data_IF_961168275271
#
_entry.id   IF_961168275271
#
_cell.length_a   1.000
_cell.length_b   1.000
_cell.length_c   1.000
_cell.angle_alpha   90.00
_cell.angle_beta   90.00
_cell.angle_gamma   90.00
#
_symmetry.space_group_name_H-M   'P 1'
#
loop_
_entity.id
_entity.type
_entity.pdbx_description
1 polymer ?
#
# COMPACT_ATOMS: atom_id res chain seq x y z
N UNK A 1 -20.72 2.59 23.77
CA UNK A 1 -19.43 2.64 23.02
C UNK A 1 -18.76 3.98 22.99
N UNK A 2 -17.86 4.97 23.40
CA UNK A 2 -17.94 6.03 23.19
C UNK A 2 -17.10 6.85 22.18
N UNK A 3 -17.44 7.56 21.36
CA UNK A 3 -16.52 7.82 20.82
C UNK A 3 -15.43 8.91 20.28
N UNK A 4 -14.93 8.71 21.45
CA UNK A 4 -13.63 9.45 22.09
C UNK A 4 -12.34 8.68 22.08
N UNK A 5 -12.62 7.16 21.85
CA UNK A 5 -11.02 6.43 21.89
C UNK A 5 -11.17 6.52 20.26
N UNK A 6 -11.79 6.85 19.39
CA UNK A 6 -10.78 6.88 18.07
C UNK A 6 -10.50 7.81 18.04
N UNK A 7 -10.39 9.17 17.94
CA UNK A 7 -9.98 10.41 17.93
C UNK A 7 -8.54 10.30 18.45
N UNK A 8 -8.24 9.52 19.71
CA UNK A 8 -7.07 9.38 20.90
C UNK A 8 -6.41 8.07 19.76
N UNK A 9 -6.61 7.33 19.19
CA UNK A 9 -5.85 6.38 18.73
C UNK A 9 -5.10 6.60 17.01
N UNK A 10 -6.02 8.09 16.59
CA UNK A 10 -5.50 8.46 15.26
C UNK A 10 -4.32 9.08 15.63
N UNK A 11 -4.39 10.08 16.63
CA UNK A 11 -3.22 10.66 17.14
C UNK A 11 -2.00 9.92 17.51
N UNK A 12 -1.57 8.98 17.93
CA UNK A 12 -1.15 7.78 18.78
C UNK A 12 -0.01 7.29 17.36
N UNK A 13 -0.72 7.00 16.45
CA UNK A 13 -0.16 6.25 15.20
C UNK A 13 0.59 7.31 14.57
N UNK A 14 0.55 8.70 14.67
CA UNK A 14 0.77 9.58 13.41
C UNK A 14 2.37 9.71 13.74
N UNK A 15 2.70 10.02 15.17
CA UNK A 15 4.15 10.60 16.08
C UNK A 15 5.33 9.87 15.83
N UNK A 16 5.16 8.34 15.54
CA UNK A 16 6.13 7.61 15.28
C UNK A 16 7.10 7.78 13.82
N UNK A 17 6.43 7.96 12.92
CA UNK A 17 7.50 8.19 11.58
C UNK A 17 7.91 8.99 11.57
N UNK A 18 8.82 9.90 12.59
CA UNK A 18 10.00 11.00 12.26
C UNK A 18 11.19 10.50 13.04
N UNK A 19 11.58 9.24 13.17
CA UNK A 19 13.27 9.49 14.03
C UNK A 19 13.71 8.04 13.56
N UNK A 20 13.92 7.29 12.67
CA UNK A 20 15.33 6.72 12.89
C UNK A 20 16.27 6.63 11.85
N UNK A 21 16.98 7.97 11.77
CA UNK A 21 18.34 7.35 11.04
C UNK A 21 19.28 6.89 11.86
N UNK A 22 19.37 5.64 12.41
CA UNK A 22 20.59 4.81 12.68
C UNK A 22 21.31 4.37 11.37
N UNK A 23 22.89 5.22 11.32
CA UNK A 23 23.34 4.71 10.33
C UNK A 23 24.23 3.94 11.16
N UNK A 24 24.02 2.24 9.98
CA UNK A 24 25.54 1.33 10.44
C UNK A 24 26.31 1.35 9.10
N UNK A 25 27.41 1.92 9.34
CA UNK A 25 28.65 1.65 8.37
C UNK A 25 29.11 0.27 8.94
N UNK A 26 29.59 -0.55 8.14
CA UNK A 26 30.21 -2.09 8.27
C UNK A 26 29.66 -2.35 6.84
N UNK A 27 31.24 -2.59 5.92
CA UNK A 27 32.46 -2.85 5.55
C UNK A 27 31.98 -4.84 5.49
N UNK A 28 32.17 -4.53 4.14
CA UNK A 28 33.16 -6.37 3.57
C UNK A 28 32.08 -7.46 3.05
N UNK A 29 31.88 -8.02 2.03
CA UNK A 29 31.50 -8.95 0.92
C UNK A 29 31.73 -8.27 -0.44
N UNK A 30 32.56 -7.69 -1.06
CA UNK A 30 32.81 -7.53 -2.31
C UNK A 30 32.72 -8.99 -3.30
N UNK A 31 31.63 -9.45 -3.23
CA UNK A 31 30.74 -10.62 -4.17
C UNK A 31 29.92 -9.82 -4.85
N UNK A 32 30.06 -9.11 -5.59
CA UNK A 32 28.22 -8.27 -6.68
C UNK A 32 28.30 -9.41 -7.74
N UNK A 33 27.36 -10.46 -6.83
CA UNK A 33 26.34 -11.63 -7.60
C UNK A 33 24.75 -10.97 -7.96
N UNK A 34 24.98 -10.22 -8.93
CA UNK A 34 23.19 -9.85 -9.23
C UNK A 34 22.61 -11.00 -9.62
N UNK A 35 21.44 -11.31 -8.24
CA UNK A 35 20.44 -12.27 -8.49
C UNK A 35 19.48 -11.79 -9.10
N UNK A 36 19.92 -12.60 -10.19
CA UNK A 36 18.49 -12.80 -11.28
C UNK A 36 17.21 -13.00 -11.01
N UNK A 37 16.61 -12.07 -9.94
CA UNK A 37 14.88 -12.59 -10.20
C UNK A 37 14.62 -13.34 -11.00
N UNK A 38 13.99 -14.93 -10.96
CA UNK A 38 13.22 -15.49 -11.90
C UNK A 38 11.64 -14.90 -12.34
N UNK A 39 11.30 -13.50 -11.81
CA UNK A 39 10.19 -13.23 -12.44
C UNK A 39 10.17 -11.85 -12.81
N UNK A 40 10.82 -11.40 -13.89
CA UNK A 40 11.02 -9.89 -14.13
C UNK A 40 9.83 -9.91 -14.94
N UNK A 41 8.73 -10.93 -15.43
CA UNK A 41 8.16 -10.73 -16.33
C UNK A 41 6.39 -10.27 -15.86
N UNK A 42 6.41 -9.99 -14.47
CA UNK A 42 4.90 -9.15 -14.38
C UNK A 42 5.23 -7.72 -14.72
N UNK A 43 4.60 -7.01 -15.86
CA UNK A 43 4.05 -5.63 -16.30
C UNK A 43 5.28 -4.68 -15.91
N UNK A 44 6.14 -4.53 -17.09
CA UNK A 44 6.39 -2.90 -17.80
C UNK A 44 5.92 -1.78 -17.70
N UNK A 45 4.75 -1.79 -16.54
CA UNK A 45 3.91 -0.69 -16.67
C UNK A 45 4.53 0.19 -15.24
N UNK A 46 5.14 1.14 -15.42
CA UNK A 46 5.85 1.79 -14.72
C UNK A 46 3.68 2.81 -14.10
N UNK A 47 3.01 2.36 -13.14
CA UNK A 47 2.28 2.79 -12.56
C UNK A 47 2.47 3.44 -11.15
N UNK A 48 2.32 4.78 -11.93
CA UNK A 48 2.58 5.67 -10.99
C UNK A 48 1.24 6.36 -9.55
N UNK A 49 1.43 6.24 -8.35
CA UNK A 49 0.05 6.54 -7.64
C UNK A 49 -0.22 7.96 -8.07
N UNK A 50 -1.21 8.55 -7.78
CA UNK A 50 -1.48 9.89 -7.82
C UNK A 50 -2.21 9.87 -6.67
N UNK A 51 -3.69 9.42 -6.40
CA UNK A 51 -4.02 9.93 -5.65
C UNK A 51 -5.10 8.44 -5.11
N UNK A 52 -6.11 8.95 -3.63
CA UNK A 52 -6.69 8.29 -3.79
C UNK A 52 -7.85 8.54 -4.09
N UNK A 53 -9.36 8.15 -4.39
CA UNK A 53 -10.35 8.79 -4.61
C UNK A 53 -11.40 8.34 -3.61
N UNK A 54 -11.59 7.22 -3.13
CA UNK A 54 -12.03 6.98 -2.16
C UNK A 54 -11.54 5.70 -1.28
N UNK A 55 -12.40 5.45 -0.14
CA UNK A 55 -12.00 4.70 1.32
C UNK A 55 -13.01 3.74 1.50
N UNK A 56 -13.28 2.60 1.71
CA UNK A 56 -13.94 1.78 2.58
C UNK A 56 -12.96 1.18 3.85
N UNK A 57 -13.56 1.15 4.65
CA UNK A 57 -12.59 0.23 5.99
C UNK A 57 -13.85 -1.03 6.65
N UNK A 58 -13.36 -2.11 6.95
CA UNK A 58 -13.95 -3.37 7.49
C UNK A 58 -13.25 -3.69 8.29
N UNK A 59 -14.15 -4.05 9.24
CA UNK A 59 -13.23 -4.22 10.66
C UNK A 59 -14.45 -5.98 10.94
N UNK A 60 -13.13 -6.96 10.57
CA UNK A 60 -13.57 -8.33 10.85
C UNK A 60 -12.41 -9.26 11.85
N UNK A 61 -11.81 -10.23 11.16
CA UNK A 61 -10.35 -11.24 12.34
C UNK A 61 -9.44 -10.39 12.31
N UNK A 62 -9.75 -9.02 11.23
CA UNK A 62 -8.07 -7.83 10.49
C UNK A 62 -9.34 -7.09 10.34
N UNK A 63 -7.84 -5.74 9.36
CA UNK A 63 -8.85 -4.70 8.86
C UNK A 63 -8.60 -5.16 7.69
N UNK A 64 -9.88 -4.81 6.53
CA UNK A 64 -9.37 -4.71 5.31
C UNK A 64 -10.13 -3.28 4.97
N UNK A 65 -9.23 -3.01 3.99
CA UNK A 65 -9.18 -1.63 3.21
C UNK A 65 -9.35 -1.73 2.05
N UNK A 66 -10.71 -0.83 1.67
CA UNK A 66 -11.05 -1.23 -0.01
C UNK A 66 -10.88 0.39 -0.48
N UNK A 67 -9.84 0.36 -1.28
CA UNK A 67 -9.70 1.68 -1.78
C UNK A 67 -9.53 1.88 -3.37
N UNK A 68 -10.11 3.09 -3.58
CA UNK A 68 -10.13 3.31 -5.02
C UNK A 68 -9.01 4.43 -5.42
N UNK A 69 -7.82 4.08 -6.32
CA UNK A 69 -6.90 5.00 -6.21
C UNK A 69 -6.97 5.07 -7.93
N UNK A 70 -6.36 6.29 -8.01
CA UNK A 70 -6.24 6.88 -9.33
C UNK A 70 -4.56 7.11 -9.15
N UNK A 71 -4.11 6.14 -10.21
CA UNK A 71 -2.86 5.96 -11.03
C UNK A 71 -2.40 6.69 -12.17
N UNK A 72 -1.64 6.95 -12.06
CA UNK A 72 -0.73 7.40 -13.80
C UNK A 72 -0.27 6.00 -14.76
N UNK A 73 -0.55 5.80 -15.94
CA UNK A 73 -0.17 4.93 -16.50
C UNK A 73 0.12 5.62 -17.82
N UNK A 74 1.13 5.59 -18.25
CA UNK A 74 1.59 6.52 -19.61
C UNK A 74 1.04 7.14 -20.00
N UNK A 75 0.98 8.24 -19.46
CA UNK A 75 0.17 9.73 -19.93
C UNK A 75 -1.15 9.60 -19.43
N UNK A 76 -1.80 8.27 -18.92
CA UNK A 76 -3.23 8.71 -18.56
C UNK A 76 -3.34 8.43 -17.22
N UNK A 77 -4.40 8.81 -16.86
CA UNK A 77 -4.93 8.25 -15.21
C UNK A 77 -6.40 7.43 -15.36
N UNK A 78 -5.85 6.30 -14.68
CA UNK A 78 -7.02 5.05 -14.61
C UNK A 78 -6.87 4.70 -13.32
N UNK A 79 -8.22 4.18 -12.93
CA UNK A 79 -8.68 4.47 -11.31
C UNK A 79 -8.55 2.52 -11.37
N UNK A 80 -8.06 2.53 -10.16
CA UNK A 80 -7.87 0.69 -9.70
C UNK A 80 -8.60 1.02 -8.42
N UNK A 81 -9.25 -0.39 -7.96
CA UNK A 81 -9.60 -1.01 -6.94
C UNK A 81 -8.33 -1.67 -6.29
N UNK A 82 -7.67 -1.01 -4.88
CA UNK A 82 -6.80 -1.94 -3.92
C UNK A 82 -7.29 -2.35 -3.44
N UNK A 83 -7.72 -3.79 -2.99
CA UNK A 83 -7.78 -4.46 -1.58
C UNK A 83 -6.73 -4.40 -0.45
N UNK A 84 -6.33 -3.84 0.86
CA UNK A 84 -5.32 -4.08 1.52
C UNK A 84 -6.18 -5.12 2.55
N UNK A 85 -5.14 -5.69 3.63
CA UNK A 85 -5.47 -6.69 4.31
C UNK A 85 -4.85 -6.44 5.42
N UNK A 86 -4.63 -6.22 6.44
CA UNK A 86 -4.03 -5.49 7.98
C UNK A 86 -4.41 -6.54 8.96
N UNK A 87 -3.67 -7.72 9.14
CA UNK A 87 -3.36 -7.66 10.71
C UNK A 87 -2.81 -7.01 12.15
N UNK A 88 -3.31 -6.20 12.99
CA UNK A 88 -2.33 -5.30 13.84
C UNK A 88 -1.63 -6.69 14.76
N UNK A 89 -2.31 -7.70 15.02
CA UNK A 89 -1.72 -8.57 16.28
C UNK A 89 -0.77 -8.91 15.65
N UNK A 90 -0.05 -9.63 14.30
CA UNK A 90 0.91 -9.71 13.37
C UNK A 90 1.89 -8.61 13.09
N UNK A 91 1.38 -7.91 13.19
CA UNK A 91 1.63 -6.44 12.08
C UNK A 91 2.03 -6.42 10.66
N UNK A 92 1.12 -7.36 10.15
CA UNK A 92 0.97 -8.36 9.15
C UNK A 92 0.06 -6.84 7.91
N UNK A 93 0.33 -6.76 6.70
CA UNK A 93 0.13 -5.83 5.62
C UNK A 93 0.04 -6.04 4.84
N UNK A 94 -0.99 -6.58 3.66
CA UNK A 94 -0.66 -7.18 2.29
C UNK A 94 -1.91 -6.76 1.20
N UNK A 95 -1.31 -5.91 -0.10
CA UNK A 95 -2.33 -5.93 -1.07
C UNK A 95 -3.18 -7.71 -1.33
N UNK A 96 -3.80 -7.15 -1.44
CA UNK A 96 -5.19 -8.86 -1.28
C UNK A 96 -5.30 -8.63 -2.64
N UNK A 97 -6.09 -8.08 -3.39
CA UNK A 97 -6.25 -7.12 -4.88
C UNK A 97 -5.95 -6.05 -5.02
N UNK A 98 -5.46 -5.92 -6.61
CA UNK A 98 -5.25 -4.83 -7.05
C UNK A 98 -6.17 -5.09 -8.85
N UNK A 99 -6.96 -4.44 -9.05
CA UNK A 99 -7.93 -4.37 -10.18
C UNK A 99 -8.26 -3.00 -11.26
N UNK A 100 -8.16 -3.04 -12.07
CA UNK A 100 -8.34 -2.15 -12.69
C UNK A 100 -10.39 -1.62 -12.69
N UNK A 101 -10.35 -0.58 -12.29
CA UNK A 101 -11.91 -0.19 -11.90
C UNK A 101 -12.49 0.26 -13.85
N UNK A 102 -12.82 -0.64 -14.21
CA UNK A 102 -13.40 -0.73 -15.39
C UNK A 102 -14.81 0.28 -14.82
N UNK A 103 -14.64 1.79 -15.68
CA UNK A 103 -15.74 2.39 -15.90
C UNK A 103 -16.53 2.05 -16.71
N UNK A 104 -18.15 0.72 -16.58
CA UNK A 104 -19.00 -0.24 -17.50
C UNK A 104 -19.39 1.52 -18.67
N UNK A 105 -19.04 1.43 -19.74
CA UNK A 105 -19.52 2.04 -21.25
C UNK A 105 -21.15 1.73 -20.67
N UNK A 106 -21.88 2.91 -20.13
CA UNK A 106 -23.42 2.38 -20.09
C UNK A 106 -24.23 4.02 -19.56
N UNK A 107 -24.89 4.52 -19.95
CA UNK A 107 -25.73 3.95 -21.54
C UNK A 107 -25.73 5.37 -22.17
#
# INVERSE_FOLDING_TARGET
>A
MRPRYLLLVLSVVILPLCNVAVGRRGLLDSVWTPINDPNDNESNATLKFERVIQGETQVADGIYYRLDVAVIHVWETKNYEAVVYESPSESYKNLTSFTPLSLLPGG
#
